data_IF_422859061987
#
_entry.id   IF_422859061987
#
_cell.length_a   1.000
_cell.length_b   1.000
_cell.length_c   1.000
_cell.angle_alpha   90.00
_cell.angle_beta   90.00
_cell.angle_gamma   90.00
#
_symmetry.space_group_name_H-M   'P 1'
#
loop_
_entity.id
_entity.type
_entity.pdbx_description
1 polymer ?
#
# COMPACT_ATOMS: atom_id res chain seq x y z
N UNK A 1 -11.53 1.20 1.11
CA UNK A 1 -10.40 1.01 2.03
C UNK A 1 -9.16 1.36 1.92
N UNK A 2 -8.90 2.56 1.84
CA UNK A 2 -7.46 3.13 1.34
C UNK A 2 -7.54 4.57 2.11
N UNK A 3 -6.48 5.06 2.48
CA UNK A 3 -6.45 6.51 2.66
C UNK A 3 -4.82 6.83 2.35
N UNK A 4 -4.22 8.40 3.00
CA UNK A 4 -3.11 8.81 2.69
C UNK A 4 -2.43 9.67 3.78
N UNK A 5 -3.84 10.13 4.73
CA UNK A 5 -3.34 11.14 5.99
C UNK A 5 -2.23 9.97 7.15
N UNK A 6 -2.51 8.86 6.98
CA UNK A 6 -1.95 8.22 8.46
C UNK A 6 -1.48 7.23 7.90
N UNK A 7 0.22 6.92 8.37
CA UNK A 7 1.02 6.47 7.67
C UNK A 7 2.68 5.94 8.66
N UNK A 8 3.57 5.90 8.01
CA UNK A 8 4.99 5.92 8.51
C UNK A 8 5.44 7.21 8.11
N UNK A 9 5.83 7.99 9.17
CA UNK A 9 6.40 9.15 8.66
C UNK A 9 7.79 9.17 7.17
N UNK A 10 7.96 10.31 6.61
CA UNK A 10 8.69 10.70 5.72
C UNK A 10 10.23 9.40 5.94
N UNK A 11 10.71 8.42 5.36
CA UNK A 11 12.15 8.30 5.75
C UNK A 11 13.41 9.27 5.11
N UNK A 12 14.14 9.45 6.42
CA UNK A 12 15.68 9.91 5.16
C UNK A 12 16.19 9.02 5.14
N UNK A 13 16.49 9.20 3.03
CA UNK A 13 17.07 7.68 2.05
C UNK A 13 18.64 7.71 3.32
N UNK A 14 18.87 6.33 3.28
CA UNK A 14 20.19 5.96 3.90
C UNK A 14 20.06 4.94 3.16
N UNK A 15 21.82 4.13 2.72
CA UNK A 15 21.97 2.92 2.58
C UNK A 15 21.25 1.31 3.24
N UNK A 16 20.80 1.88 4.02
CA UNK A 16 20.00 0.84 4.56
C UNK A 16 18.64 0.52 4.33
N UNK A 17 18.29 1.49 3.86
CA UNK A 17 16.94 1.27 3.25
C UNK A 17 17.09 0.56 1.87
N UNK A 18 18.02 0.38 1.23
CA UNK A 18 18.43 -0.31 -0.25
C UNK A 18 18.10 -1.80 0.39
N UNK A 19 17.87 -1.84 2.02
CA UNK A 19 17.13 -3.99 1.92
C UNK A 19 16.24 -3.61 2.15
N UNK A 20 15.44 -2.82 1.88
CA UNK A 20 13.68 -3.10 2.05
C UNK A 20 13.28 -2.73 0.41
N UNK A 21 12.39 -4.16 0.05
CA UNK A 21 12.34 -4.51 -1.50
C UNK A 21 11.76 -3.28 -1.88
N UNK A 22 10.67 -2.81 -1.66
CA UNK A 22 10.17 -1.81 -2.71
C UNK A 22 11.30 -0.65 -3.32
N UNK A 23 12.27 0.04 -1.82
CA UNK A 23 13.17 0.48 -2.24
C UNK A 23 14.21 0.51 -3.29
N UNK A 24 14.60 -1.06 -3.04
CA UNK A 24 15.19 -1.56 -3.82
C UNK A 24 15.13 -2.18 -5.16
N UNK A 25 13.91 -2.34 -5.70
CA UNK A 25 13.10 -2.42 -6.77
C UNK A 25 12.94 -1.21 -7.43
N UNK A 26 12.89 -0.44 -6.86
CA UNK A 26 12.53 1.44 -7.50
C UNK A 26 14.03 1.60 -7.48
N UNK A 27 15.39 1.89 -7.49
CA UNK A 27 16.26 1.94 -7.05
C UNK A 27 17.24 1.11 -8.50
N UNK A 28 16.69 -0.10 -8.30
CA UNK A 28 17.39 -1.09 -9.72
C UNK A 28 16.69 -0.73 -11.00
N UNK A 29 15.15 -0.54 -10.94
CA UNK A 29 14.83 -0.27 -12.28
C UNK A 29 13.83 0.83 -12.29
N UNK A 30 13.85 1.71 -11.84
CA UNK A 30 13.60 3.11 -12.02
C UNK A 30 11.98 2.83 -12.09
N UNK A 31 11.46 2.07 -11.73
CA UNK A 31 9.83 1.57 -11.96
C UNK A 31 9.04 2.45 -10.43
N UNK A 32 7.62 2.06 -10.57
CA UNK A 32 6.64 2.59 -9.78
C UNK A 32 6.67 0.95 -8.64
N UNK A 33 7.38 1.58 -7.78
CA UNK A 33 7.36 0.29 -6.52
C UNK A 33 6.82 1.02 -4.89
N UNK A 34 5.96 -0.06 -4.54
CA UNK A 34 5.62 0.78 -3.02
C UNK A 34 5.17 -0.72 -2.25
N UNK A 35 5.06 -0.15 -1.21
CA UNK A 35 4.61 -1.10 -0.14
C UNK A 35 3.00 -1.11 0.38
N UNK A 36 2.02 -1.83 0.28
CA UNK A 36 0.85 -1.30 0.45
C UNK A 36 0.68 -2.58 2.14
N UNK A 37 0.14 -1.33 3.04
CA UNK A 37 0.02 -1.74 4.35
C UNK A 37 -1.70 -1.92 4.54
N UNK A 38 -1.97 -2.78 5.34
CA UNK A 38 -3.34 -3.17 5.84
C UNK A 38 -3.29 -3.54 7.24
N UNK A 39 -4.14 -2.67 7.88
CA UNK A 39 -3.80 -2.96 9.67
C UNK A 39 -4.38 -3.94 9.59
N UNK A 40 -3.76 -4.72 11.47
CA UNK A 40 -4.45 -5.75 12.01
C UNK A 40 -5.54 -5.79 12.63
N UNK A 41 -5.40 -4.35 12.97
CA UNK A 41 -6.93 -4.01 13.92
C UNK A 41 -8.23 -4.18 13.08
N UNK A 42 -8.34 -2.69 12.21
CA UNK A 42 -9.23 -2.30 11.56
C UNK A 42 -8.61 -0.72 10.60
N UNK A 43 -9.96 -0.71 9.84
CA UNK A 43 -9.70 0.71 9.00
C UNK A 43 -10.46 1.70 9.85
N UNK A 44 -10.29 2.62 10.50
CA UNK A 44 -10.81 3.62 11.63
C UNK A 44 -11.48 4.60 11.13
N UNK A 45 -11.53 5.00 9.38
CA UNK A 45 -12.41 5.43 8.69
C UNK A 45 -13.56 4.53 8.55
N UNK A 46 -13.62 3.36 8.28
CA UNK A 46 -14.59 2.41 7.82
C UNK A 46 -14.57 1.49 9.04
N UNK A 47 -14.85 1.46 10.46
CA UNK A 47 -14.43 0.44 11.36
C UNK A 47 -15.51 -0.94 10.96
N UNK A 48 -15.68 -1.65 10.96
CA UNK A 48 -16.60 -3.11 11.14
C UNK A 48 -16.08 -3.72 12.86
N UNK A 49 -17.20 -3.79 13.31
CA UNK A 49 -17.17 -3.93 15.01
C UNK A 49 -17.52 -5.45 15.15
N UNK A 50 -18.16 -6.11 14.16
CA UNK A 50 -17.92 -7.83 14.14
C UNK A 50 -16.43 -8.24 14.15
N UNK A 51 -16.10 -7.91 12.84
CA UNK A 51 -14.79 -8.93 12.12
C UNK A 51 -13.90 -7.96 12.01
N UNK A 52 -13.48 -6.64 12.44
CA UNK A 52 -12.73 -5.51 11.71
C UNK A 52 -11.88 -5.45 10.64
N UNK A 53 -10.72 -5.27 10.29
CA UNK A 53 -9.41 -5.81 9.20
C UNK A 53 -9.88 -7.08 8.68
N UNK A 54 -10.24 -7.79 8.00
CA UNK A 54 -10.37 -9.42 7.35
C UNK A 54 -9.97 -9.18 5.93
N UNK A 55 -9.72 -10.76 5.68
CA UNK A 55 -9.78 -11.46 4.58
C UNK A 55 -10.94 -11.22 3.35
N UNK A 56 -12.08 -11.12 3.43
CA UNK A 56 -13.14 -10.48 2.93
C UNK A 56 -12.67 -8.98 2.39
N UNK A 57 -12.00 -8.34 3.53
CA UNK A 57 -11.80 -6.90 2.69
C UNK A 57 -10.22 -6.60 2.34
N UNK A 58 -9.27 -7.61 2.92
CA UNK A 58 -7.97 -7.66 2.28
C UNK A 58 -8.66 -7.83 0.58
N UNK A 59 -9.22 -8.94 0.48
CA UNK A 59 -9.61 -9.58 -1.45
C UNK A 59 -10.04 -8.49 -2.14
N UNK A 60 -11.38 -7.62 -1.58
CA UNK A 60 -11.73 -6.32 -2.01
C UNK A 60 -10.99 -5.00 -2.58
N UNK A 61 -10.23 -4.98 -1.50
CA UNK A 61 -8.65 -4.05 -1.56
C UNK A 61 -8.07 -4.77 -2.80
N UNK A 62 -7.34 -5.73 -3.14
CA UNK A 62 -6.26 -6.11 -3.87
C UNK A 62 -7.39 -6.19 -5.45
N UNK A 63 -8.80 -6.79 -5.57
CA UNK A 63 -9.80 -5.97 -6.62
C UNK A 63 -9.64 -4.55 -6.63
N UNK A 64 -9.66 -3.52 -6.08
CA UNK A 64 -9.64 -2.43 -5.93
C UNK A 64 -8.11 -1.59 -6.70
N UNK A 65 -7.38 -2.51 -6.31
CA UNK A 65 -5.82 -2.10 -6.77
C UNK A 65 -5.49 -2.43 -8.35
N UNK A 66 -6.01 -3.60 -8.91
CA UNK A 66 -6.42 -3.68 -10.15
C UNK A 66 -6.96 -2.51 -11.03
N UNK A 67 -7.71 -1.78 -10.59
CA UNK A 67 -8.39 -0.41 -10.80
C UNK A 67 -7.22 0.39 -10.85
N UNK A 68 -6.79 0.77 -9.87
CA UNK A 68 -5.89 1.58 -9.95
C UNK A 68 -4.41 1.25 -10.53
N UNK A 69 -3.65 0.22 -10.40
CA UNK A 69 -3.24 -0.33 -11.59
C UNK A 69 -3.39 0.13 -12.94
N UNK A 70 -4.84 -0.20 -14.27
CA UNK A 70 -4.91 -0.07 -14.86
C UNK A 70 -5.07 1.79 -15.18
N UNK A 71 -5.25 2.27 -14.35
CA UNK A 71 -5.63 4.00 -14.57
C UNK A 71 -4.32 4.63 -14.32
N UNK A 72 -3.12 4.11 -13.50
CA UNK A 72 -1.63 4.35 -13.95
C UNK A 72 -1.31 3.86 -15.21
N UNK A 73 -1.22 2.76 -15.73
CA UNK A 73 -0.97 2.24 -17.16
C UNK A 73 -1.35 3.27 -18.20
N UNK A 74 -2.88 3.72 -18.26
CA UNK A 74 -3.64 4.55 -18.82
C UNK A 74 -3.40 6.19 -19.07
N UNK A 75 -2.37 6.56 -17.86
CA UNK A 75 -2.04 8.00 -17.84
C UNK A 75 -0.51 8.10 -18.50
N UNK A 76 0.42 7.10 -18.90
CA UNK A 76 1.51 7.17 -19.01
C UNK A 76 1.16 7.56 -20.76
#
# INVERSE_FOLDING_TARGET
>A
DFQTERGYAPDRFNDDMLTLASKWVFHRFGCLSLTLEMPFKDNANLPDGLFGWSAARSRRLGEATLQALLAALDAD
#
